data_IF_420490411677
#
_entry.id   IF_420490411677
#
_cell.length_a   1.000
_cell.length_b   1.000
_cell.length_c   1.000
_cell.angle_alpha   90.00
_cell.angle_beta   90.00
_cell.angle_gamma   90.00
#
_symmetry.space_group_name_H-M   'P 1'
#
loop_
_entity.id
_entity.type
_entity.pdbx_description
1 polymer ?
#
# COMPACT_ATOMS: atom_id res chain seq x y z
N UNK A 1 6.02 -26.38 -26.52
CA UNK A 1 5.60 -27.50 -25.14
C UNK A 1 4.86 -28.54 -25.22
N UNK A 2 5.01 -29.53 -26.32
CA UNK A 2 4.70 -30.86 -26.81
C UNK A 2 4.60 -32.01 -26.32
N UNK A 3 4.20 -32.03 -24.79
CA UNK A 3 4.40 -33.38 -24.49
C UNK A 3 3.08 -33.52 -23.52
N UNK A 4 2.14 -33.55 -23.73
CA UNK A 4 0.66 -34.00 -23.37
C UNK A 4 0.25 -35.18 -24.36
N UNK A 5 0.61 -35.92 -24.91
CA UNK A 5 0.59 -36.76 -25.57
C UNK A 5 0.89 -38.15 -25.52
N UNK A 6 1.57 -38.11 -24.20
CA UNK A 6 1.91 -39.46 -23.09
C UNK A 6 1.08 -39.82 -21.80
N UNK A 7 0.41 -40.52 -22.18
CA UNK A 7 -0.34 -40.40 -20.85
C UNK A 7 0.19 -41.06 -19.85
N UNK A 8 0.93 -40.61 -18.60
CA UNK A 8 2.16 -40.20 -18.15
C UNK A 8 2.26 -39.33 -16.90
N UNK A 9 1.18 -38.51 -16.97
CA UNK A 9 1.17 -37.60 -15.70
C UNK A 9 -0.28 -38.31 -15.41
N UNK A 10 -0.41 -38.51 -14.20
CA UNK A 10 -1.76 -38.45 -13.59
C UNK A 10 -2.74 -37.14 -13.57
N UNK A 11 -3.61 -37.15 -13.86
CA UNK A 11 -4.63 -35.59 -13.60
C UNK A 11 -4.06 -35.32 -12.06
N UNK A 12 -3.87 -36.05 -11.10
CA UNK A 12 -3.31 -35.38 -10.04
C UNK A 12 -1.99 -34.56 -9.91
N UNK A 13 -1.16 -35.12 -10.79
CA UNK A 13 -0.15 -34.34 -10.86
C UNK A 13 -0.32 -33.47 -11.52
N UNK A 14 -1.43 -33.05 -12.47
CA UNK A 14 -1.49 -31.71 -13.50
C UNK A 14 -2.49 -30.93 -12.72
N UNK A 15 -3.36 -31.54 -11.16
CA UNK A 15 -4.22 -30.58 -10.51
C UNK A 15 -3.24 -29.89 -9.60
N UNK A 16 -2.26 -30.93 -8.72
CA UNK A 16 -1.32 -30.29 -8.49
C UNK A 16 -0.46 -29.41 -8.68
N UNK A 17 0.21 -29.43 -9.79
CA UNK A 17 1.00 -28.23 -10.11
C UNK A 17 0.41 -27.03 -10.53
N UNK A 18 -0.78 -27.14 -11.11
CA UNK A 18 -2.29 -26.13 -11.06
C UNK A 18 -2.35 -25.37 -10.10
N UNK A 19 -2.53 -26.12 -9.09
CA UNK A 19 -2.51 -25.23 -7.32
C UNK A 19 -1.21 -25.15 -6.86
N UNK A 20 -0.34 -25.32 -7.11
CA UNK A 20 0.92 -24.66 -6.77
C UNK A 20 1.30 -23.28 -7.27
N UNK A 21 1.01 -23.92 -8.71
CA UNK A 21 1.21 -22.58 -9.43
C UNK A 21 -0.23 -21.18 -9.15
N UNK A 22 -1.22 -21.37 -9.10
CA UNK A 22 -2.33 -20.44 -8.45
C UNK A 22 -1.56 -20.12 -6.97
N UNK A 23 -1.16 -21.08 -5.90
CA UNK A 23 -0.62 -20.73 -4.60
C UNK A 23 0.86 -19.25 -4.74
N UNK A 24 1.56 -20.07 -5.92
CA UNK A 24 2.77 -19.09 -6.09
C UNK A 24 2.12 -17.60 -6.56
N UNK A 25 1.26 -17.53 -7.45
CA UNK A 25 1.15 -16.09 -8.17
C UNK A 25 -0.08 -15.50 -6.59
N UNK A 26 -0.62 -15.95 -6.14
CA UNK A 26 -0.75 -15.39 -4.60
C UNK A 26 -0.26 -15.04 -3.66
N UNK A 27 0.95 -15.87 -3.77
CA UNK A 27 2.09 -15.20 -2.56
C UNK A 27 2.78 -13.82 -3.53
N UNK A 28 3.02 -13.69 -4.87
CA UNK A 28 3.38 -12.88 -5.32
C UNK A 28 2.55 -11.72 -5.46
N UNK A 29 1.19 -11.90 -5.22
CA UNK A 29 0.32 -10.66 -5.34
C UNK A 29 0.22 -10.14 -3.82
N UNK A 30 0.35 -10.91 -2.95
CA UNK A 30 0.30 -10.83 -1.52
C UNK A 30 1.87 -10.09 -1.24
N UNK A 31 2.79 -10.58 -2.08
CA UNK A 31 3.84 -9.43 -1.64
C UNK A 31 4.12 -8.22 -2.34
N UNK A 32 3.41 -7.61 -3.24
CA UNK A 32 3.09 -6.89 -4.56
C UNK A 32 2.01 -6.16 -3.54
N UNK A 33 1.26 -6.87 -2.50
CA UNK A 33 0.58 -5.68 -2.13
C UNK A 33 1.16 -4.93 -0.59
N UNK A 34 2.20 -6.16 0.04
CA UNK A 34 3.05 -5.42 0.80
C UNK A 34 4.29 -4.72 0.66
N UNK A 35 4.59 -4.72 -0.08
CA UNK A 35 5.43 -3.79 -0.77
C UNK A 35 4.58 -2.13 -1.17
N UNK A 36 3.59 -2.67 -1.84
CA UNK A 36 2.32 -1.14 -1.85
C UNK A 36 2.10 -0.55 -0.45
N UNK A 37 1.67 -1.34 0.59
CA UNK A 37 1.74 -0.68 1.58
C UNK A 37 2.75 0.05 2.10
N UNK A 38 3.92 -0.69 2.05
CA UNK A 38 5.22 -0.19 3.11
C UNK A 38 5.36 1.41 1.70
N UNK A 39 5.41 1.38 0.16
CA UNK A 39 5.10 2.49 0.13
C UNK A 39 4.35 3.54 0.16
N UNK A 40 3.19 3.25 -0.01
CA UNK A 40 1.55 4.21 0.81
C UNK A 40 2.57 4.48 2.41
N UNK A 41 3.00 3.71 3.14
CA UNK A 41 3.45 4.19 4.78
C UNK A 41 4.52 5.19 4.66
N UNK A 42 5.57 4.88 3.90
CA UNK A 42 6.17 5.56 3.30
C UNK A 42 5.60 7.46 3.05
N UNK A 43 4.73 6.89 1.79
CA UNK A 43 4.55 8.11 1.76
C UNK A 43 3.29 9.30 2.21
N UNK A 44 2.76 8.65 3.62
CA UNK A 44 2.48 8.97 4.97
C UNK A 44 3.54 9.28 5.82
N UNK A 45 4.60 9.34 5.61
CA UNK A 45 5.87 10.20 6.91
C UNK A 45 6.42 11.23 5.91
N UNK A 46 5.73 12.07 5.02
CA UNK A 46 5.51 13.27 4.22
C UNK A 46 3.75 13.96 4.62
N UNK A 47 4.47 14.41 5.18
CA UNK A 47 3.08 15.45 5.72
C UNK A 47 2.51 16.35 4.28
N UNK A 48 1.59 15.87 3.28
CA UNK A 48 1.11 17.34 2.41
C UNK A 48 0.12 17.46 2.67
N UNK A 49 -0.46 18.95 2.33
CA UNK A 49 -1.85 19.65 2.58
C UNK A 49 -2.43 19.16 1.63
N UNK A 50 -3.85 18.67 1.61
CA UNK A 50 -4.73 19.08 0.46
C UNK A 50 -5.26 19.48 0.02
N UNK A 51 -5.42 21.09 0.63
CA UNK A 51 -5.77 22.17 0.31
C UNK A 51 -4.83 23.54 0.00
N UNK A 52 -4.24 24.26 -1.08
CA UNK A 52 -3.59 25.42 -0.99
C UNK A 52 -4.25 26.72 -0.28
N UNK A 53 -3.44 27.33 0.28
CA UNK A 53 -3.94 28.07 1.39
C UNK A 53 -2.89 28.98 2.13
N UNK A 54 -3.03 29.89 3.28
CA UNK A 54 -1.99 29.73 4.23
C UNK A 54 -2.38 29.15 4.96
N UNK A 55 -0.90 28.73 5.45
CA UNK A 55 -0.59 28.08 6.94
C UNK A 55 -0.58 28.91 8.28
N UNK A 56 -1.34 28.24 9.12
CA UNK A 56 -1.41 28.60 10.14
C UNK A 56 -0.43 28.32 11.10
N UNK A 57 -0.36 28.82 12.22
CA UNK A 57 0.55 28.68 13.40
C UNK A 57 0.80 27.25 13.83
N UNK A 58 1.51 26.71 13.67
CA UNK A 58 1.76 24.86 13.90
C UNK A 58 1.18 24.54 15.13
N UNK A 59 1.00 23.84 15.73
CA UNK A 59 0.34 23.27 16.68
C UNK A 59 1.38 22.23 17.82
N UNK A 60 2.49 21.84 16.78
CA UNK A 60 3.37 21.08 17.15
C UNK A 60 4.89 21.81 16.76
N UNK A 61 6.09 21.10 18.18
CA UNK A 61 6.87 21.61 17.51
C UNK A 61 7.93 20.39 16.91
N UNK A 62 9.00 20.52 15.96
CA UNK A 62 9.95 19.60 15.42
C UNK A 62 10.13 18.65 16.18
N UNK A 63 10.39 17.61 16.04
CA UNK A 63 10.71 16.65 17.06
C UNK A 63 9.53 15.82 18.09
N UNK A 64 8.60 16.41 18.12
CA UNK A 64 7.18 16.00 19.02
C UNK A 64 6.71 14.33 18.27
N UNK A 65 6.41 13.49 19.12
CA UNK A 65 5.94 12.54 18.64
C UNK A 65 4.50 12.52 18.17
N UNK A 66 4.19 12.14 17.07
CA UNK A 66 2.93 12.45 16.38
C UNK A 66 2.21 11.40 16.23
N UNK A 67 0.93 10.89 16.35
CA UNK A 67 0.00 9.66 16.82
C UNK A 67 -0.83 9.66 15.21
N UNK A 68 -1.12 8.75 14.67
CA UNK A 68 -2.13 8.41 13.59
C UNK A 68 -3.28 9.01 14.17
N UNK A 69 -4.50 9.66 14.03
CA UNK A 69 -5.41 9.89 14.54
C UNK A 69 -5.70 10.74 15.61
N UNK A 70 -3.95 11.18 15.82
CA UNK A 70 -4.49 12.33 17.33
C UNK A 70 -5.37 13.24 16.95
N UNK A 71 -6.46 13.85 18.44
CA UNK A 71 -7.22 14.64 18.05
C UNK A 71 -7.17 16.27 18.19
N UNK A 72 -5.71 16.44 18.31
CA UNK A 72 -5.17 17.65 17.77
C UNK A 72 -4.34 18.22 16.45
N UNK A 73 -5.47 18.49 15.62
CA UNK A 73 -4.82 18.80 14.58
C UNK A 73 -3.16 19.08 14.38
N UNK A 74 -2.12 19.15 13.90
CA UNK A 74 -0.80 19.64 13.84
C UNK A 74 -0.66 20.85 13.21
N UNK A 75 -1.70 21.68 11.94
CA UNK A 75 -1.52 22.51 11.68
C UNK A 75 -3.07 23.14 11.00
N UNK A 76 -3.15 24.16 10.69
CA UNK A 76 -4.64 24.52 10.08
C UNK A 76 -4.02 25.60 9.43
N UNK A 77 -4.55 24.84 7.91
CA UNK A 77 -4.59 25.84 6.30
C UNK A 77 -5.84 25.97 6.10
N UNK A 78 -5.60 27.93 6.41
CA UNK A 78 -7.13 28.15 6.06
C UNK A 78 -6.70 28.68 4.11
N UNK A 79 -7.74 28.44 3.37
CA UNK A 79 -7.43 28.82 2.19
C UNK A 79 -8.16 30.18 2.27
N UNK A 80 -7.31 31.09 1.83
CA UNK A 80 -7.57 32.80 1.80
C UNK A 80 -8.18 33.54 0.66
N UNK A 81 -8.27 32.70 -0.45
CA UNK A 81 -9.22 32.91 -1.63
C UNK A 81 -10.26 31.71 -1.88
N UNK A 82 -11.45 32.37 -1.26
CA UNK A 82 -12.57 31.45 -2.00
C UNK A 82 -13.17 32.68 -3.40
N UNK A 83 -13.04 32.02 -4.49
CA UNK A 83 -13.55 33.10 -5.41
C UNK A 83 -14.86 34.17 -4.99
#
# INVERSE_FOLDING_TARGET
TELVQIKAISQQDGDDTAAALGQAEADVAAGKASVETARINLAFARLDAPISGRIGRSSVTPGALVTANQATALTTIQQLDPI
#
